data_IF_652924528488
#
_entry.id   IF_652924528488
#
_cell.length_a   1.000
_cell.length_b   1.000
_cell.length_c   1.000
_cell.angle_alpha   90.00
_cell.angle_beta   90.00
_cell.angle_gamma   90.00
#
_symmetry.space_group_name_H-M   'P 1'
#
loop_
_entity.id
_entity.type
_entity.pdbx_description
1 polymer ?
#
# COMPACT_ATOMS: atom_id res chain seq x y z
N UNK A 1 -58.77 1.44 6.84
CA UNK A 1 -57.52 1.12 6.04
C UNK A 1 -56.41 0.54 6.89
N UNK A 2 -55.53 -0.18 6.71
CA UNK A 2 -54.37 -0.47 7.18
C UNK A 2 -53.54 0.13 7.26
N UNK A 3 -52.44 0.14 8.57
CA UNK A 3 -51.04 1.23 8.73
C UNK A 3 -50.20 0.87 7.51
N UNK A 4 -50.18 -0.28 6.94
CA UNK A 4 -49.72 -0.65 5.97
C UNK A 4 -49.74 -0.08 4.38
N UNK A 5 -51.11 0.28 4.08
CA UNK A 5 -51.56 0.69 2.83
C UNK A 5 -51.03 2.42 2.88
N UNK A 6 -51.13 2.80 4.06
CA UNK A 6 -50.86 4.26 4.52
C UNK A 6 -49.25 4.64 4.05
N UNK A 7 -48.64 3.57 4.38
CA UNK A 7 -47.17 3.55 4.32
C UNK A 7 -46.83 3.61 2.93
N UNK A 8 -47.35 2.23 2.15
CA UNK A 8 -46.85 2.13 0.81
C UNK A 8 -47.13 3.18 0.05
N UNK A 9 -48.45 3.63 0.01
CA UNK A 9 -49.15 5.09 -0.47
C UNK A 9 -48.06 6.06 -0.33
N UNK A 10 -47.62 6.15 0.83
CA UNK A 10 -46.31 7.52 0.99
C UNK A 10 -45.08 7.25 0.33
N UNK A 11 -44.50 5.28 0.34
CA UNK A 11 -43.66 5.65 -0.49
C UNK A 11 -43.64 5.43 -1.93
N UNK A 12 -44.33 5.59 -2.65
CA UNK A 12 -45.18 5.32 -4.04
C UNK A 12 -44.91 6.28 -4.47
N UNK A 13 -45.56 7.68 -3.40
CA UNK A 13 -46.03 9.59 -3.49
C UNK A 13 -44.26 9.64 -3.94
N UNK A 14 -43.31 9.33 -2.85
CA UNK A 14 -42.29 9.89 -2.68
C UNK A 14 -41.37 9.55 -3.53
N UNK A 15 -41.19 8.21 -4.00
CA UNK A 15 -40.63 7.63 -5.25
C UNK A 15 -40.96 8.72 -6.40
N UNK A 16 -42.77 8.78 -6.66
CA UNK A 16 -43.33 9.66 -7.74
C UNK A 16 -42.74 11.15 -7.75
N UNK A 17 -42.54 11.80 -6.65
CA UNK A 17 -41.98 13.25 -6.28
C UNK A 17 -39.97 13.12 -6.57
N UNK A 18 -39.27 11.93 -6.82
CA UNK A 18 -38.21 12.17 -7.16
C UNK A 18 -38.18 12.23 -8.78
N UNK A 19 -37.16 13.22 -9.26
CA UNK A 19 -37.22 13.34 -10.31
C UNK A 19 -36.26 12.29 -11.14
N UNK A 20 -36.26 11.98 -12.66
CA UNK A 20 -35.53 10.58 -12.88
C UNK A 20 -34.10 10.68 -12.90
N UNK A 21 -33.86 12.02 -12.75
CA UNK A 21 -32.00 12.35 -12.49
C UNK A 21 -31.57 12.10 -10.91
N UNK A 22 -32.54 11.93 -10.55
CA UNK A 22 -32.18 11.23 -8.58
C UNK A 22 -31.93 10.01 -8.88
N UNK A 23 -32.46 8.92 -9.53
CA UNK A 23 -32.23 7.53 -9.38
C UNK A 23 -31.21 7.42 -9.89
N UNK A 24 -30.63 8.11 -10.83
CA UNK A 24 -29.03 7.61 -11.42
C UNK A 24 -28.73 7.36 -10.12
N UNK A 25 -27.33 6.27 -9.90
CA UNK A 25 -26.04 6.17 -8.76
C UNK A 25 -25.23 7.03 -9.25
N UNK A 26 -25.02 7.78 -8.56
CA UNK A 26 -23.95 8.53 -8.41
C UNK A 26 -22.75 8.02 -7.70
N UNK A 27 -21.63 8.27 -8.28
CA UNK A 27 -20.37 7.27 -8.18
C UNK A 27 -19.44 7.68 -6.91
N UNK A 28 -20.06 7.92 -6.19
CA UNK A 28 -19.58 8.29 -4.36
C UNK A 28 -18.38 7.38 -4.25
N UNK A 29 -17.23 7.64 -5.22
CA UNK A 29 -16.01 7.09 -4.40
C UNK A 29 -15.12 7.03 -3.95
N UNK A 30 -14.52 6.51 -2.86
CA UNK A 30 -14.25 6.58 -1.12
C UNK A 30 -13.14 6.19 -1.81
N UNK A 31 -11.55 7.04 -1.52
CA UNK A 31 -10.29 6.29 -1.45
C UNK A 31 -10.22 5.26 -0.27
N UNK A 32 -9.48 4.18 -0.18
CA UNK A 32 -9.36 3.70 1.20
C UNK A 32 -7.19 3.31 0.82
N UNK A 33 -7.16 2.95 2.00
CA UNK A 33 -4.83 2.71 1.85
C UNK A 33 -5.41 1.87 0.87
N UNK A 34 -5.81 0.61 0.40
CA UNK A 34 -5.59 0.37 -0.64
C UNK A 34 -6.15 0.14 -1.74
N UNK A 35 -6.86 1.08 -2.03
CA UNK A 35 -7.76 1.96 -2.91
C UNK A 35 -7.18 2.99 -3.45
N UNK A 36 -7.03 3.56 -4.78
CA UNK A 36 -6.81 4.74 -4.70
C UNK A 36 -7.97 5.15 -5.62
N UNK A 37 -7.93 6.81 -5.55
CA UNK A 37 -8.43 7.34 -6.48
C UNK A 37 -8.26 7.16 -7.77
N UNK A 38 -9.32 6.58 -8.99
CA UNK A 38 -9.04 6.72 -9.77
C UNK A 38 -9.16 7.99 -10.99
N UNK A 39 -8.26 8.67 -11.75
CA UNK A 39 -7.70 10.06 -11.73
C UNK A 39 -8.90 10.94 -12.90
N UNK A 40 -9.66 9.93 -13.44
CA UNK A 40 -10.93 10.23 -14.10
C UNK A 40 -11.87 11.20 -13.28
N UNK A 41 -11.81 10.63 -12.15
CA UNK A 41 -12.83 11.19 -11.12
C UNK A 41 -12.04 12.14 -10.21
N UNK A 42 -10.77 11.91 -10.00
CA UNK A 42 -9.98 13.08 -9.32
C UNK A 42 -10.55 14.03 -9.42
N UNK A 43 -11.17 14.87 -8.09
CA UNK A 43 -11.60 16.91 -9.00
C UNK A 43 -10.26 17.55 -9.28
N UNK A 44 -9.42 16.93 -8.13
CA UNK A 44 -7.93 17.79 -8.93
C UNK A 44 -7.46 17.47 -10.00
N UNK A 45 -7.78 16.44 -10.86
CA UNK A 45 -6.65 16.07 -12.24
C UNK A 45 -7.72 17.71 -13.15
N UNK A 46 -8.62 17.78 -12.94
CA UNK A 46 -9.55 18.70 -13.49
C UNK A 46 -9.53 20.47 -13.55
N UNK A 47 -8.84 20.73 -11.82
CA UNK A 47 -8.35 22.03 -11.68
C UNK A 47 -7.36 22.66 -12.56
N UNK A 48 -7.58 24.01 -12.74
CA UNK A 48 -7.13 24.67 -13.78
C UNK A 48 -5.13 24.57 -13.24
N UNK A 49 -4.10 24.08 -14.05
CA UNK A 49 -2.83 24.08 -13.69
C UNK A 49 -1.98 25.17 -13.06
N UNK A 50 -1.20 25.93 -12.10
CA UNK A 50 -1.15 26.65 -11.47
C UNK A 50 0.63 26.96 -12.36
N UNK A 51 1.15 27.90 -12.41
CA UNK A 51 1.88 28.41 -13.32
C UNK A 51 3.11 27.59 -12.48
N UNK A 52 3.38 27.19 -11.46
CA UNK A 52 4.19 26.92 -10.78
C UNK A 52 3.97 25.22 -11.08
N UNK A 53 3.13 24.52 -10.89
CA UNK A 53 3.01 22.90 -11.08
C UNK A 53 3.33 22.70 -12.56
N UNK A 54 2.80 23.77 -13.72
CA UNK A 54 3.23 23.95 -14.81
C UNK A 54 5.01 23.69 -15.47
N UNK A 55 5.90 23.86 -14.01
CA UNK A 55 7.09 24.26 -14.00
C UNK A 55 7.55 22.93 -13.64
N UNK A 56 7.05 22.94 -12.55
CA UNK A 56 7.24 21.19 -12.12
C UNK A 56 6.77 20.32 -12.89
N UNK A 57 6.45 20.62 -13.52
CA UNK A 57 5.92 19.03 -14.53
C UNK A 57 6.96 19.42 -15.68
N UNK A 58 6.87 20.35 -16.20
CA UNK A 58 8.06 20.17 -17.19
C UNK A 58 9.47 19.62 -16.75
N UNK A 59 10.02 19.85 -15.88
CA UNK A 59 11.45 19.22 -14.80
C UNK A 59 11.12 17.97 -14.36
N UNK A 60 10.12 17.60 -14.48
CA UNK A 60 9.55 16.13 -13.87
C UNK A 60 9.69 15.38 -15.52
N UNK A 61 8.95 15.85 -16.50
CA UNK A 61 9.13 15.30 -17.53
C UNK A 61 11.24 15.48 -18.56
N UNK A 62 11.79 16.31 -18.06
CA UNK A 62 12.94 16.65 -18.88
C UNK A 62 13.78 15.15 -18.19
N UNK A 63 13.41 15.27 -16.40
CA UNK A 63 14.39 14.37 -15.96
C UNK A 63 14.19 13.09 -16.07
N UNK A 64 12.48 12.59 -16.65
CA UNK A 64 12.07 11.44 -16.80
C UNK A 64 12.81 11.28 -18.59
N UNK A 65 12.71 12.55 -19.68
CA UNK A 65 13.19 11.95 -20.68
C UNK A 65 14.59 11.92 -21.07
N UNK A 66 15.31 12.20 -19.91
CA UNK A 66 17.04 11.79 -19.67
C UNK A 66 17.30 10.75 -18.91
N UNK A 67 16.45 10.25 -18.44
CA UNK A 67 16.72 9.08 -17.69
C UNK A 67 16.20 7.52 -18.47
N UNK A 68 15.22 7.70 -19.22
CA UNK A 68 14.88 6.98 -20.57
C UNK A 68 15.58 7.05 -21.73
N UNK A 69 16.39 8.26 -22.15
CA UNK A 69 17.46 7.93 -23.24
C UNK A 69 18.50 7.18 -22.83
N UNK A 70 18.79 7.93 -21.47
CA UNK A 70 20.49 6.60 -20.88
C UNK A 70 19.93 5.10 -20.98
N UNK A 71 19.03 4.82 -20.53
CA UNK A 71 18.42 3.53 -20.29
C UNK A 71 18.79 2.44 -22.04
N UNK A 72 17.86 3.76 -22.85
CA UNK A 72 17.90 3.09 -23.89
C UNK A 72 19.48 3.02 -25.12
N UNK A 73 20.11 3.99 -24.28
CA UNK A 73 21.74 4.19 -25.17
C UNK A 73 22.28 2.74 -24.57
N UNK A 74 22.16 2.26 -23.70
CA UNK A 74 22.75 0.75 -22.26
C UNK A 74 22.46 -0.04 -23.08
N UNK A 75 21.00 -0.24 -23.46
CA UNK A 75 20.48 -0.87 -23.75
C UNK A 75 20.60 -1.68 -25.66
N UNK A 76 20.65 -0.75 -26.28
CA UNK A 76 21.30 -1.51 -27.63
C UNK A 76 22.61 -1.10 -28.41
N UNK A 77 23.71 -1.11 -26.89
CA UNK A 77 25.09 -0.96 -27.21
C UNK A 77 25.50 -2.12 -27.78
N UNK A 78 25.91 -2.03 -29.41
CA UNK A 78 26.43 -3.32 -30.16
C UNK A 78 26.92 -4.28 -29.20
N UNK A 79 28.70 -3.59 -28.47
CA UNK A 79 29.65 -4.29 -27.91
C UNK A 79 29.27 -4.97 -26.31
N UNK A 80 28.08 -4.21 -25.63
CA UNK A 80 27.82 -4.72 -23.98
C UNK A 80 27.51 -6.10 -23.86
N UNK A 81 27.23 -6.54 -25.43
CA UNK A 81 26.77 -8.48 -25.05
C UNK A 81 28.14 -8.94 -24.94
N UNK A 82 29.35 -8.83 -25.24
CA UNK A 82 30.39 -9.48 -24.74
C UNK A 82 31.29 -9.07 -23.64
N UNK A 83 31.62 -8.08 -23.14
CA UNK A 83 32.03 -7.87 -21.79
C UNK A 83 30.87 -7.33 -20.24
N UNK A 84 30.06 -6.96 -20.85
CA UNK A 84 29.03 -6.65 -19.70
C UNK A 84 28.17 -7.93 -19.48
N UNK A 85 28.49 -8.19 -18.18
CA UNK A 85 27.27 -8.88 -17.46
C UNK A 85 26.02 -7.83 -17.26
N UNK A 86 25.14 -8.63 -18.10
CA UNK A 86 23.69 -7.90 -18.10
C UNK A 86 22.85 -7.82 -17.10
N UNK A 87 23.58 -7.38 -16.09
CA UNK A 87 23.04 -6.54 -14.82
C UNK A 87 23.31 -4.73 -14.98
N UNK A 88 22.44 -4.60 -15.89
CA UNK A 88 22.08 -3.21 -16.44
C UNK A 88 21.85 -2.71 -14.86
N UNK A 89 22.83 -2.45 -13.78
CA UNK A 89 22.54 -1.86 -12.79
C UNK A 89 21.78 -0.39 -12.70
N UNK A 90 20.29 -0.65 -12.92
CA UNK A 90 19.34 0.41 -12.18
C UNK A 90 20.11 1.23 -10.99
N UNK A 91 20.39 2.18 -10.95
CA UNK A 91 21.18 3.00 -10.03
C UNK A 91 19.69 3.15 -8.68
N UNK A 92 18.50 3.45 -9.53
CA UNK A 92 17.59 3.34 -8.29
C UNK A 92 16.91 2.71 -7.63
N UNK A 93 17.26 1.32 -8.61
CA UNK A 93 16.67 0.04 -8.23
C UNK A 93 18.03 -0.63 -6.79
N UNK A 94 19.54 -0.23 -7.34
CA UNK A 94 20.40 -0.59 -6.15
C UNK A 94 20.34 0.70 -4.94
N UNK A 95 19.56 1.54 -4.67
CA UNK A 95 19.59 2.57 -3.98
C UNK A 95 18.24 1.93 -3.03
N UNK A 96 17.10 1.38 -3.94
CA UNK A 96 16.43 1.16 -3.33
C UNK A 96 16.61 -0.30 -2.52
N UNK A 97 17.08 -1.51 -2.94
CA UNK A 97 17.59 -2.55 -2.29
C UNK A 97 18.71 -2.49 -0.81
N UNK A 98 19.24 -0.82 -1.35
CA UNK A 98 20.27 -0.79 -0.30
C UNK A 98 19.46 0.25 0.92
N UNK A 99 18.74 0.51 0.59
CA UNK A 99 17.65 1.05 1.56
C UNK A 99 16.79 0.03 2.21
N UNK A 100 16.54 -0.58 1.68
CA UNK A 100 15.82 -2.27 2.74
C UNK A 100 17.04 -2.97 3.09
N UNK A 101 18.20 -3.30 2.52
CA UNK A 101 19.38 -3.87 3.25
C UNK A 101 20.21 -3.72 4.66
N UNK A 102 20.75 -2.42 4.18
CA UNK A 102 21.73 -1.78 4.98
C UNK A 102 21.28 -0.27 5.45
N UNK A 103 20.43 0.33 4.74
CA UNK A 103 20.49 1.69 5.66
C UNK A 103 19.73 1.81 6.94
N UNK A 104 18.41 0.53 7.32
CA UNK A 104 18.06 0.41 8.86
C UNK A 104 19.18 0.43 9.44
N UNK A 105 20.37 -0.20 9.36
CA UNK A 105 21.42 -0.45 10.31
C UNK A 105 22.36 0.32 10.54
N UNK A 106 22.28 2.04 9.52
CA UNK A 106 23.47 2.83 9.86
C UNK A 106 22.30 4.10 10.62
N UNK A 107 21.33 4.12 10.14
CA UNK A 107 20.42 5.50 10.38
C UNK A 107 18.77 4.76 11.48
N UNK A 108 18.37 3.81 11.74
CA UNK A 108 17.24 3.23 12.79
C UNK A 108 17.61 2.65 13.58
N UNK A 109 19.30 2.42 13.68
CA UNK A 109 19.57 1.91 15.50
C UNK A 109 19.33 3.10 16.25
N UNK A 110 19.16 4.37 15.79
CA UNK A 110 18.72 5.25 16.72
C UNK A 110 17.27 4.85 17.61
N UNK A 111 17.14 3.95 18.54
CA UNK A 111 15.74 3.36 19.35
C UNK A 111 15.46 4.25 19.80
N UNK A 112 14.21 5.03 19.35
CA UNK A 112 13.32 6.14 19.51
C UNK A 112 12.51 5.50 20.88
N UNK A 113 12.06 5.54 21.86
CA UNK A 113 11.30 5.04 22.71
C UNK A 113 10.63 4.91 22.23
N UNK A 114 9.87 4.71 21.14
CA UNK A 114 8.90 4.15 20.91
C UNK A 114 8.92 2.95 20.14
N UNK A 115 9.84 3.15 19.43
CA UNK A 115 10.28 1.47 18.40
C UNK A 115 10.55 0.73 19.43
N UNK A 116 11.52 0.90 20.54
CA UNK A 116 11.56 0.21 21.88
C UNK A 116 10.86 -0.75 22.27
N UNK A 117 9.48 0.47 22.31
CA UNK A 117 8.22 -0.34 23.05
C UNK A 117 7.63 -1.35 22.34
N UNK A 118 7.82 -1.05 20.83
CA UNK A 118 7.32 -1.95 19.75
C UNK A 118 7.87 -3.10 19.72
N UNK A 119 9.31 -3.58 19.77
CA UNK A 119 10.32 -4.52 19.55
C UNK A 119 9.28 -5.31 20.85
N UNK A 120 9.94 -4.70 22.19
CA UNK A 120 9.29 -5.51 23.05
C UNK A 120 8.17 -6.22 23.14
N UNK A 121 6.88 -5.50 22.79
CA UNK A 121 5.72 -5.99 22.13
C UNK A 121 5.80 -6.97 21.18
N UNK A 122 6.65 -6.88 20.57
CA UNK A 122 6.79 -7.82 19.20
C UNK A 122 7.44 -9.09 19.81
N UNK A 123 8.05 -8.86 20.52
CA UNK A 123 8.90 -10.23 21.09
C UNK A 123 8.08 -11.03 22.35
N UNK A 124 7.79 -10.23 23.26
CA UNK A 124 7.06 -10.89 24.61
C UNK A 124 5.72 -11.23 24.02
N UNK A 125 4.68 -10.75 23.90
CA UNK A 125 3.30 -11.52 23.67
C UNK A 125 3.42 -12.70 22.37
N UNK A 126 4.21 -13.39 21.02
CA UNK A 126 4.46 -13.84 21.31
C UNK A 126 4.99 -15.31 22.23
N UNK A 127 6.56 -14.93 22.54
CA UNK A 127 6.84 -16.18 23.96
C UNK A 127 6.46 -16.31 24.62
N UNK A 128 5.19 -15.22 25.73
CA UNK A 128 4.58 -15.64 26.36
C UNK A 128 3.37 -16.63 26.34
N UNK A 129 2.89 -16.60 25.04
CA UNK A 129 1.56 -17.03 24.09
C UNK A 129 2.52 -18.80 23.70
N UNK A 130 3.91 -18.49 23.57
CA UNK A 130 4.15 -20.37 23.14
C UNK A 130 4.27 -20.41 24.50
N UNK A 131 5.27 -20.05 25.76
CA UNK A 131 5.26 -20.65 26.80
C UNK A 131 3.87 -21.19 27.69
N UNK A 132 2.71 -20.40 27.11
CA UNK A 132 1.67 -20.60 28.48
C UNK A 132 0.85 -22.18 27.33
N UNK A 133 1.21 -21.81 25.71
CA UNK A 133 0.77 -22.79 24.85
C UNK A 133 1.25 -24.34 25.80
N UNK A 134 2.67 -24.39 25.24
CA UNK A 134 3.23 -25.25 26.05
C UNK A 134 3.18 -25.80 27.26
N UNK A 135 3.27 -24.86 28.46
CA UNK A 135 3.12 -25.16 29.63
C UNK A 135 1.69 -25.83 30.02
N UNK A 136 0.24 -25.51 28.95
CA UNK A 136 -1.25 -25.54 29.65
C UNK A 136 -1.48 -26.86 28.64
N UNK A 137 -0.72 -26.95 27.57
CA UNK A 137 -0.68 -28.14 26.79
C UNK A 137 -1.73 -29.64 27.52
N UNK A 138 -2.89 -30.12 27.04
CA UNK A 138 -3.24 -31.19 27.79
C UNK A 138 -2.74 -32.36 27.43
N UNK A 139 -1.75 -32.95 26.35
CA UNK A 139 -1.41 -33.54 25.63
C UNK A 139 0.35 -33.78 26.27
N UNK A 140 0.38 -33.19 27.07
CA UNK A 140 1.98 -32.69 27.57
C UNK A 140 2.55 -34.44 28.24
N UNK A 141 1.63 -34.72 29.00
CA UNK A 141 1.85 -35.52 30.30
C UNK A 141 2.23 -37.16 29.33
N UNK A 142 1.93 -37.18 27.68
CA UNK A 142 2.22 -38.17 26.89
C UNK A 142 3.73 -38.09 26.19
N UNK A 143 4.01 -37.19 26.50
CA UNK A 143 5.62 -37.03 25.76
C UNK A 143 6.30 -36.59 26.79
N UNK A 144 6.18 -36.42 28.46
CA UNK A 144 6.78 -36.64 29.52
C UNK A 144 7.51 -37.81 30.21
N UNK A 145 6.53 -39.19 29.45
CA UNK A 145 6.78 -40.21 29.79
C UNK A 145 7.99 -41.06 28.21
N UNK A 146 7.92 -40.62 27.60
CA UNK A 146 9.33 -40.49 26.38
C UNK A 146 10.69 -40.44 27.11
N UNK A 147 10.98 -39.42 27.84
CA UNK A 147 11.53 -38.73 27.97
C UNK A 147 12.81 -39.14 29.38
N UNK A 148 12.15 -40.47 29.71
CA UNK A 148 12.54 -40.61 31.23
C UNK A 148 13.55 -41.99 31.21
N UNK A 149 13.32 -42.55 30.32
CA UNK A 149 14.04 -43.70 30.21
C UNK A 149 15.58 -43.55 28.63
#
# INVERSE_FOLDING_TARGET
MSNSEVLEGKVVAEIKRRKWYDLRPRLNYRPSPVSTMPPTIDPNNWTPITAKELKAHKERLEIRGRLRREYWMKLYHPTNYKFFNPLLTDKAYTHFTRAKSVYHLKETLQLSKTSVNSVIICLLIPAVYIWAAIKYDPNRSRFDSVVKD
#
